data_IF_139985804349
#
_entry.id   IF_139985804349
#
_cell.length_a   1.000
_cell.length_b   1.000
_cell.length_c   1.000
_cell.angle_alpha   90.00
_cell.angle_beta   90.00
_cell.angle_gamma   90.00
#
_symmetry.space_group_name_H-M   'P 1'
#
loop_
_entity.id
_entity.type
_entity.pdbx_description
1 polymer ?
#
# COMPACT_ATOMS: atom_id res chain seq x y z
N UNK A 1 -19.08 -10.19 3.81
CA UNK A 1 -18.28 -10.81 4.21
C UNK A 1 -18.98 -11.52 5.71
N UNK A 2 -19.64 -10.33 6.79
CA UNK A 2 -20.82 -11.25 7.68
C UNK A 2 -21.93 -12.30 7.02
N UNK A 3 -22.17 -11.51 6.40
CA UNK A 3 -24.01 -12.41 5.82
C UNK A 3 -23.19 -13.77 5.03
N UNK A 4 -21.83 -13.85 4.44
CA UNK A 4 -21.24 -14.97 4.05
C UNK A 4 -21.06 -16.00 4.57
N UNK A 5 -20.58 -15.71 5.95
CA UNK A 5 -20.36 -16.31 7.31
C UNK A 5 -21.38 -16.78 8.17
N UNK A 6 -22.44 -16.02 7.99
CA UNK A 6 -23.76 -16.46 8.59
C UNK A 6 -24.65 -17.48 7.18
N UNK A 7 -24.33 -16.97 6.06
CA UNK A 7 -25.08 -18.25 5.01
C UNK A 7 -24.44 -20.10 5.04
N UNK A 8 -22.65 -19.87 5.31
CA UNK A 8 -22.02 -20.72 5.29
C UNK A 8 -22.36 -21.61 6.50
N UNK A 9 -22.50 -20.67 8.26
CA UNK A 9 -23.22 -21.45 8.74
C UNK A 9 -24.67 -21.97 8.61
N UNK A 10 -25.23 -21.76 8.12
CA UNK A 10 -26.67 -22.15 8.14
C UNK A 10 -26.81 -23.00 7.31
N UNK A 11 -25.90 -23.13 5.80
CA UNK A 11 -25.97 -24.15 5.13
C UNK A 11 -25.54 -25.57 5.75
N UNK A 12 -24.70 -25.28 6.88
CA UNK A 12 -23.81 -26.59 7.38
C UNK A 12 -24.73 -27.82 8.25
N UNK A 13 -25.93 -26.42 8.79
CA UNK A 13 -26.93 -27.14 10.15
C UNK A 13 -27.46 -28.01 8.90
N UNK A 14 -27.78 -27.85 7.63
CA UNK A 14 -28.67 -28.55 7.03
C UNK A 14 -28.31 -29.64 6.08
N UNK A 15 -26.84 -30.14 5.91
CA UNK A 15 -26.29 -31.45 4.73
C UNK A 15 -25.03 -31.88 5.54
N UNK A 16 -24.78 -32.53 6.04
CA UNK A 16 -24.00 -33.03 6.81
C UNK A 16 -23.56 -34.23 5.75
N UNK A 17 -23.03 -33.75 4.25
CA UNK A 17 -22.26 -34.34 3.16
C UNK A 17 -20.57 -34.10 2.96
N UNK A 18 -20.11 -35.10 2.88
CA UNK A 18 -18.46 -35.47 2.74
C UNK A 18 -17.44 -33.95 1.72
N UNK A 19 -18.68 -34.35 0.46
CA UNK A 19 -18.45 -33.29 -0.88
C UNK A 19 -19.08 -31.69 -0.53
N UNK A 20 -19.21 -31.76 0.41
CA UNK A 20 -20.32 -29.90 0.86
C UNK A 20 -18.76 -29.44 1.94
N UNK A 21 -18.80 -30.46 2.90
CA UNK A 21 -17.03 -30.42 3.77
C UNK A 21 -15.78 -29.45 2.94
N UNK A 22 -15.40 -30.58 1.52
CA UNK A 22 -14.29 -29.52 1.20
C UNK A 22 -15.03 -28.49 0.07
N UNK A 23 -15.88 -28.12 -0.36
CA UNK A 23 -16.46 -26.87 -0.47
C UNK A 23 -16.08 -25.68 0.45
N UNK A 24 -16.76 -25.91 0.96
CA UNK A 24 -17.12 -25.41 2.55
C UNK A 24 -15.68 -24.90 3.00
N UNK A 25 -14.67 -26.02 3.48
CA UNK A 25 -13.62 -25.51 3.82
C UNK A 25 -12.79 -24.26 2.69
N UNK A 26 -12.51 -24.67 1.33
CA UNK A 26 -12.54 -23.76 0.39
C UNK A 26 -12.85 -22.60 0.36
N UNK A 27 -14.30 -22.31 0.69
CA UNK A 27 -15.07 -20.84 0.72
C UNK A 27 -14.43 -20.27 2.07
N UNK A 28 -14.28 -21.29 3.00
CA UNK A 28 -13.92 -20.71 4.36
C UNK A 28 -12.48 -19.88 3.96
N UNK A 29 -11.37 -20.75 3.66
CA UNK A 29 -10.40 -20.61 3.09
C UNK A 29 -10.27 -19.10 2.45
N UNK A 30 -11.45 -19.06 1.41
CA UNK A 30 -11.03 -17.52 0.63
C UNK A 30 -11.50 -16.59 1.32
N UNK A 31 -12.51 -16.75 2.57
CA UNK A 31 -13.09 -15.72 2.88
C UNK A 31 -12.01 -14.76 3.96
N UNK A 32 -11.34 -15.65 4.70
CA UNK A 32 -10.25 -15.39 5.42
C UNK A 32 -8.77 -15.23 5.03
N UNK A 33 -8.60 -15.97 3.99
CA UNK A 33 -7.51 -14.71 2.36
C UNK A 33 -8.17 -14.12 2.25
N UNK A 34 -9.49 -12.82 1.88
CA UNK A 34 -9.94 -11.91 1.89
C UNK A 34 -9.52 -10.81 3.16
N UNK A 35 -9.90 -11.47 3.96
CA UNK A 35 -9.80 -10.74 5.44
C UNK A 35 -8.27 -10.47 6.06
N UNK A 36 -7.36 -11.25 5.46
CA UNK A 36 -5.93 -11.02 5.40
C UNK A 36 -5.65 -9.99 4.35
N UNK A 37 -6.08 -10.09 3.20
CA UNK A 37 -5.85 -8.93 2.25
C UNK A 37 -6.18 -7.83 2.34
N UNK A 38 -7.41 -7.46 3.33
CA UNK A 38 -7.88 -6.44 3.23
C UNK A 38 -6.94 -6.00 4.69
N UNK A 39 -6.45 -6.43 5.58
CA UNK A 39 -5.86 -6.10 6.75
C UNK A 39 -4.59 -5.30 6.28
N UNK A 40 -3.48 -5.93 4.87
CA UNK A 40 -2.43 -5.91 4.24
C UNK A 40 -2.84 -4.55 3.54
N UNK A 41 -4.08 -4.42 2.91
CA UNK A 41 -4.73 -3.14 2.19
C UNK A 41 -4.43 -2.18 2.74
N UNK A 42 -5.25 -2.18 4.41
CA UNK A 42 -5.15 -0.77 5.26
C UNK A 42 -3.43 -0.21 6.12
N UNK A 43 -2.48 -1.58 5.92
CA UNK A 43 -1.12 -1.62 6.17
C UNK A 43 -0.27 -0.48 4.72
N UNK A 44 -0.61 -0.97 3.97
CA UNK A 44 -0.27 -0.09 2.58
C UNK A 44 -0.47 1.11 2.63
N UNK A 45 -1.42 1.08 2.62
CA UNK A 45 -2.30 2.69 3.10
C UNK A 45 -1.75 3.74 3.96
N UNK A 46 -1.46 3.37 5.04
CA UNK A 46 -0.81 3.79 5.86
C UNK A 46 0.24 4.07 5.95
N UNK A 47 1.22 3.43 5.22
CA UNK A 47 2.78 3.39 4.69
C UNK A 47 2.75 4.27 3.39
N UNK A 48 1.99 4.33 2.58
CA UNK A 48 1.85 5.53 1.42
C UNK A 48 1.56 7.10 2.06
N UNK A 49 0.50 7.21 3.01
CA UNK A 49 0.21 8.05 3.61
C UNK A 49 1.62 9.03 4.22
N UNK A 50 2.13 7.86 5.04
CA UNK A 50 3.54 8.35 5.72
C UNK A 50 4.45 8.56 4.90
N UNK A 51 4.76 8.12 3.75
CA UNK A 51 5.63 8.83 2.84
C UNK A 51 5.26 9.31 2.13
N UNK A 52 4.30 9.95 1.98
CA UNK A 52 3.67 10.92 0.95
C UNK A 52 3.80 12.10 1.85
N UNK A 53 3.38 12.53 3.07
CA UNK A 53 3.93 13.13 4.29
C UNK A 53 5.36 13.69 4.57
N UNK A 54 6.20 12.38 4.27
CA UNK A 54 7.83 12.77 4.27
C UNK A 54 8.55 13.39 2.54
N UNK A 55 7.51 13.08 1.57
CA UNK A 55 8.04 13.22 0.71
C UNK A 55 7.26 15.21 0.45
N UNK A 56 6.68 15.45 0.90
CA UNK A 56 5.99 17.04 1.24
C UNK A 56 7.11 17.92 1.76
N UNK A 57 7.47 17.14 3.37
CA UNK A 57 8.59 17.86 4.28
C UNK A 57 9.67 18.13 3.24
N UNK A 58 10.20 16.95 2.98
CA UNK A 58 11.90 16.89 1.61
C UNK A 58 11.34 17.99 0.96
N UNK A 59 10.08 18.33 -0.01
CA UNK A 59 10.00 18.78 -0.85
C UNK A 59 9.86 20.34 -0.41
N UNK A 60 9.41 20.55 0.93
CA UNK A 60 9.77 22.27 1.10
C UNK A 60 10.86 22.67 2.18
N UNK A 61 11.80 21.86 2.31
CA UNK A 61 13.13 21.51 2.93
C UNK A 61 14.25 21.89 1.81
N UNK A 62 14.01 21.34 0.73
CA UNK A 62 14.63 21.63 -0.42
C UNK A 62 14.62 22.85 -1.21
N UNK A 63 12.86 23.52 -1.02
CA UNK A 63 12.87 25.03 -1.17
C UNK A 63 13.19 26.01 -0.71
N UNK A 64 13.48 26.12 0.91
CA UNK A 64 13.87 26.41 1.57
C UNK A 64 15.66 26.54 1.46
N UNK A 65 16.65 25.74 1.25
CA UNK A 65 17.58 25.68 1.45
C UNK A 65 18.24 26.05 0.09
N UNK A 66 17.16 26.27 -1.37
CA UNK A 66 17.37 26.65 -2.60
C UNK A 66 16.98 28.10 -3.01
N UNK A 67 15.93 28.50 -1.91
CA UNK A 67 15.68 29.87 -1.38
C UNK A 67 17.07 30.98 -1.00
N UNK A 68 17.65 29.94 0.47
CA UNK A 68 18.65 30.62 1.04
C UNK A 68 20.39 30.28 0.01
N UNK A 69 20.00 29.66 -0.76
CA UNK A 69 21.59 29.76 -1.41
C UNK A 69 21.04 31.13 -2.53
N UNK A 70 20.02 31.06 -3.54
CA UNK A 70 19.72 31.73 -4.02
C UNK A 70 19.68 33.69 -3.54
N UNK A 71 19.60 33.49 -2.07
CA UNK A 71 19.48 35.06 -1.75
C UNK A 71 20.48 35.87 -0.96
N UNK A 72 21.75 35.37 -1.21
CA UNK A 72 22.93 35.87 -0.87
C UNK A 72 24.14 36.04 -1.85
N UNK A 73 24.97 37.70 -1.56
CA UNK A 73 25.54 37.66 -2.86
C UNK A 73 26.77 37.16 -2.14
N UNK A 74 27.35 36.36 -3.13
CA UNK A 74 28.86 35.60 -2.84
C UNK A 74 29.52 37.20 -2.20
N UNK A 75 30.12 37.18 -1.38
CA UNK A 75 31.29 37.58 -0.65
C UNK A 75 32.29 37.26 -0.98
N UNK A 76 33.36 37.19 -1.71
CA UNK A 76 34.70 36.67 -2.44
C UNK A 76 34.98 35.43 -1.02
N UNK A 77 34.99 34.59 -1.65
CA UNK A 77 35.92 33.19 -0.88
C UNK A 77 34.19 32.51 -0.69
N UNK A 78 33.96 31.06 -1.21
CA UNK A 78 32.46 30.22 -0.98
C UNK A 78 32.58 29.85 0.31
N UNK A 79 31.58 30.73 1.07
CA UNK A 79 31.88 30.50 2.30
C UNK A 79 31.62 29.19 3.11
N UNK A 80 32.18 28.59 4.21
CA UNK A 80 32.03 27.02 4.70
C UNK A 80 30.50 27.21 5.12
N UNK A 81 29.71 28.08 5.20
CA UNK A 81 28.01 28.16 5.06
C UNK A 81 27.64 27.68 4.06
N UNK A 82 27.83 28.10 3.01
CA UNK A 82 27.35 27.72 1.72
C UNK A 82 27.69 26.61 1.11
N UNK A 83 28.85 26.21 1.14
CA UNK A 83 29.37 24.14 1.40
C UNK A 83 28.78 23.72 2.12
N UNK A 84 28.14 23.69 2.93
CA UNK A 84 27.33 23.49 4.22
C UNK A 84 26.18 23.32 3.95
N UNK A 85 25.48 24.78 3.20
CA UNK A 85 23.94 24.65 3.08
C UNK A 85 23.55 23.49 1.54
N UNK A 86 24.71 23.91 0.53
CA UNK A 86 24.97 22.93 -1.04
C UNK A 86 25.52 21.21 -0.51
N UNK A 87 25.91 20.98 0.62
CA UNK A 87 25.87 19.37 1.08
C UNK A 87 24.45 19.22 1.48
N UNK A 88 23.50 19.63 2.17
CA UNK A 88 22.88 19.80 2.70
C UNK A 88 21.42 19.49 2.01
N UNK A 89 21.53 19.92 0.90
CA UNK A 89 20.69 20.16 -0.56
C UNK A 89 20.86 19.13 -1.23
N UNK A 90 22.03 18.98 -1.10
CA UNK A 90 22.41 16.85 -2.17
C UNK A 90 22.05 16.13 -1.18
N UNK A 91 22.05 15.92 0.13
CA UNK A 91 21.75 15.24 1.02
C UNK A 91 19.69 14.87 1.11
N UNK A 92 18.97 16.09 1.19
CA UNK A 92 17.97 16.30 0.90
C UNK A 92 16.92 15.77 -0.06
N UNK A 93 17.84 16.00 -1.46
CA UNK A 93 17.32 15.46 -2.80
C UNK A 93 17.54 13.99 -3.22
N UNK A 94 18.94 13.30 -2.34
CA UNK A 94 19.11 11.73 -2.60
C UNK A 94 18.03 11.34 -1.44
N UNK A 95 17.72 11.80 -0.21
CA UNK A 95 16.58 11.44 0.78
C UNK A 95 15.19 11.19 0.05
N UNK A 96 15.01 12.21 -0.84
CA UNK A 96 13.92 12.71 -1.75
C UNK A 96 13.60 11.78 -2.98
N UNK A 97 14.77 11.57 -3.67
CA UNK A 97 14.89 10.71 -4.64
C UNK A 97 14.18 9.04 -4.07
N UNK A 98 14.62 8.91 -2.67
CA UNK A 98 14.45 7.51 -2.09
C UNK A 98 12.97 7.09 -2.14
N UNK A 99 12.77 8.44 -1.37
CA UNK A 99 10.99 8.33 -0.79
C UNK A 99 10.44 8.10 -2.25
N UNK A 100 10.79 9.05 -3.28
CA UNK A 100 9.84 8.66 -4.43
C UNK A 100 9.85 6.89 -4.58
N UNK A 101 11.15 6.78 -5.24
CA UNK A 101 11.31 4.93 -5.07
C UNK A 101 10.73 4.53 -3.92
N UNK A 102 10.42 4.57 -2.98
CA UNK A 102 9.66 3.79 -2.00
C UNK A 102 8.24 4.07 -2.14
N UNK A 103 7.81 4.94 -2.55
CA UNK A 103 6.29 5.35 -3.32
C UNK A 103 6.03 4.52 -4.40
N UNK A 104 6.78 4.47 -5.45
CA UNK A 104 6.39 3.57 -6.31
C UNK A 104 6.31 2.15 -6.06
N UNK A 105 6.95 1.59 -5.77
CA UNK A 105 7.48 0.18 -5.05
C UNK A 105 5.86 -0.22 -4.24
N UNK A 106 5.30 0.89 -3.37
CA UNK A 106 4.00 0.49 -2.62
C UNK A 106 2.95 0.90 -3.32
N UNK A 107 2.73 1.57 -4.59
CA UNK A 107 1.97 1.32 -5.42
C UNK A 107 1.60 0.61 -6.27
N UNK A 108 2.92 -0.03 -6.72
CA UNK A 108 2.99 -1.55 -7.41
C UNK A 108 2.32 -2.60 -6.52
N UNK A 109 2.97 -2.55 -5.48
CA UNK A 109 2.82 -3.63 -4.35
C UNK A 109 1.02 -3.64 -4.29
N UNK A 110 0.22 -2.20 -4.23
CA UNK A 110 -0.96 -2.39 -3.94
C UNK A 110 -1.88 -2.56 -5.39
N UNK A 111 -1.08 -2.35 -6.49
CA UNK A 111 -2.00 -2.41 -7.30
C UNK A 111 -1.80 -3.84 -7.67
N UNK A 112 -0.89 -5.12 -7.54
CA UNK A 112 -0.55 -6.46 -7.69
C UNK A 112 -1.96 -7.09 -6.70
N UNK A 113 -2.18 -6.32 -5.24
CA UNK A 113 -2.86 -6.89 -4.47
C UNK A 113 -4.25 -6.48 -4.87
N UNK A 114 -4.24 -5.75 -5.77
CA UNK A 114 -5.84 -4.85 -6.06
C UNK A 114 -6.48 -6.26 -7.00
N UNK A 115 -5.15 -6.44 -7.71
CA UNK A 115 -5.36 -7.57 -8.69
C UNK A 115 -6.19 -9.03 -7.88
N UNK A 116 -5.08 -9.67 -7.59
CA UNK A 116 -5.52 -10.82 -6.60
C UNK A 116 -6.92 -10.47 -5.81
N UNK A 117 -7.09 -9.60 -5.12
CA UNK A 117 -8.26 -9.15 -4.61
C UNK A 117 -9.47 -9.77 -5.47
N UNK A 118 -9.69 -8.93 -6.72
CA UNK A 118 -10.62 -9.11 -7.79
C UNK A 118 -10.90 -10.13 -8.24
N UNK A 119 -9.61 -11.34 -8.60
CA UNK A 119 -9.97 -12.84 -8.93
C UNK A 119 -10.31 -13.42 -7.47
N UNK A 120 -10.39 -12.96 -6.86
CA UNK A 120 -10.92 -13.62 -5.90
C UNK A 120 -12.07 -13.54 -5.28
N UNK A 121 -12.60 -12.22 -5.65
CA UNK A 121 -13.96 -12.31 -5.29
C UNK A 121 -15.07 -12.64 -6.94
N UNK A 122 -14.38 -12.50 -7.48
CA UNK A 122 -14.77 -13.32 -8.85
C UNK A 122 -14.93 -14.88 -8.82
N UNK A 123 -13.92 -15.61 -8.60
CA UNK A 123 -14.29 -16.98 -8.14
C UNK A 123 -15.03 -17.39 -6.77
N UNK A 124 -15.20 -16.36 -5.79
CA UNK A 124 -16.71 -16.34 -4.66
C UNK A 124 -17.60 -16.07 -5.55
N UNK A 125 -17.79 -15.09 -6.99
CA UNK A 125 -19.10 -15.01 -7.46
C UNK A 125 -19.67 -16.15 -8.16
N UNK A 126 -18.34 -16.61 -8.87
CA UNK A 126 -18.66 -17.93 -9.60
C UNK A 126 -19.09 -19.03 -8.71
N UNK A 127 -18.64 -19.44 -7.31
CA UNK A 127 -19.37 -20.67 -6.93
C UNK A 127 -20.80 -20.17 -5.94
N UNK A 128 -20.75 -18.77 -5.84
CA UNK A 128 -22.24 -18.61 -5.55
C UNK A 128 -23.16 -18.35 -6.72
N UNK A 129 -22.94 -18.51 -7.45
CA UNK A 129 -23.85 -18.71 -8.93
C UNK A 129 -24.31 -19.78 -9.25
N UNK A 130 -23.37 -21.13 -8.69
CA UNK A 130 -23.67 -22.56 -9.31
C UNK A 130 -23.15 -22.59 -10.35
N UNK A 131 -21.58 -21.63 -10.75
CA UNK A 131 -21.46 -21.73 -12.00
C UNK A 131 -20.35 -23.11 -11.79
N UNK A 132 -19.94 -23.47 -10.56
CA UNK A 132 -19.25 -24.30 -10.51
C UNK A 132 -19.83 -25.71 -9.42
N UNK A 133 -21.01 -25.87 -9.87
CA UNK A 133 -21.85 -26.88 -8.82
C UNK A 133 -22.89 -27.90 -9.95
#
# INVERSE_FOLDING_TARGET
LIELKQKLSQMTAQFPNTYMDSTRNHLANMAQSLENREEQIEELQQQLAQANASLAESKEIITQLRAQLKSKPSKQGESPRRKKMEKELSEAQSRLKLLEARVADAENDAEVKAEEMTEMVIQLREYETGVFG
#
